data_IF_967799349290
#
_entry.id   IF_967799349290
#
_cell.length_a   1.000
_cell.length_b   1.000
_cell.length_c   1.000
_cell.angle_alpha   90.00
_cell.angle_beta   90.00
_cell.angle_gamma   90.00
#
_symmetry.space_group_name_H-M   'P 1'
#
loop_
_entity.id
_entity.type
_entity.pdbx_description
1 polymer ?
#
# COMPACT_ATOMS: atom_id res chain seq x y z
N UNK A 1 -70.97 -13.57 -18.19
CA UNK A 1 -69.96 -12.16 -18.32
C UNK A 1 -69.37 -12.55 -16.89
N UNK A 2 -68.21 -13.01 -16.32
CA UNK A 2 -67.58 -12.56 -15.01
C UNK A 2 -66.23 -12.78 -15.02
N UNK A 3 -65.45 -12.96 -16.41
CA UNK A 3 -63.83 -13.05 -16.72
C UNK A 3 -63.06 -11.91 -16.45
N UNK A 4 -63.49 -10.92 -17.21
CA UNK A 4 -62.55 -9.28 -17.02
C UNK A 4 -62.16 -8.93 -16.05
N UNK A 5 -62.43 -8.47 -14.47
CA UNK A 5 -62.92 -7.98 -13.74
C UNK A 5 -61.73 -8.55 -12.70
N UNK A 6 -61.21 -10.09 -12.46
CA UNK A 6 -60.22 -10.88 -11.47
C UNK A 6 -58.90 -10.13 -12.41
N UNK A 7 -58.79 -10.66 -13.64
CA UNK A 7 -57.50 -10.25 -14.39
C UNK A 7 -57.29 -9.12 -14.42
N UNK A 8 -58.07 -7.97 -14.39
CA UNK A 8 -57.51 -6.46 -14.34
C UNK A 8 -56.99 -6.34 -13.07
N UNK A 9 -57.62 -7.14 -11.36
CA UNK A 9 -57.47 -6.83 -10.56
C UNK A 9 -55.80 -7.44 -10.37
N UNK A 10 -55.51 -8.76 -10.99
CA UNK A 10 -54.29 -9.08 -10.89
C UNK A 10 -53.15 -8.47 -11.90
N UNK A 11 -53.61 -7.79 -12.35
CA UNK A 11 -52.56 -6.82 -13.51
C UNK A 11 -52.31 -5.68 -12.38
N UNK A 12 -52.94 -5.41 -12.21
CA UNK A 12 -52.48 -3.72 -10.96
C UNK A 12 -51.88 -4.39 -9.87
N UNK A 13 -52.14 -5.25 -9.41
CA UNK A 13 -51.50 -5.88 -8.43
C UNK A 13 -49.96 -6.18 -8.71
N UNK A 14 -49.47 -6.61 -9.85
CA UNK A 14 -48.12 -6.64 -10.11
C UNK A 14 -47.80 -6.09 -10.62
N UNK A 15 -48.43 -4.68 -11.60
CA UNK A 15 -47.70 -3.83 -11.64
C UNK A 15 -47.03 -2.75 -10.63
N UNK A 16 -48.04 -2.82 -9.38
CA UNK A 16 -47.85 -2.46 -8.17
C UNK A 16 -46.61 -2.92 -7.47
N UNK A 17 -46.72 -4.23 -7.42
CA UNK A 17 -45.59 -4.92 -6.82
C UNK A 17 -43.97 -4.92 -7.45
N UNK A 18 -44.29 -4.60 -9.15
CA UNK A 18 -43.21 -4.54 -9.86
C UNK A 18 -42.41 -2.63 -10.10
N UNK A 19 -43.54 -2.19 -9.70
CA UNK A 19 -42.99 -0.49 -8.94
C UNK A 19 -42.42 -0.64 -7.33
N UNK A 20 -42.74 -1.21 -6.61
CA UNK A 20 -42.39 -1.67 -5.14
C UNK A 20 -40.69 -2.29 -5.39
N UNK A 21 -40.51 -2.97 -6.30
CA UNK A 21 -39.64 -3.46 -6.40
C UNK A 21 -38.35 -2.76 -7.68
N UNK A 22 -39.04 -2.34 -8.48
CA UNK A 22 -37.97 -1.01 -9.13
C UNK A 22 -37.50 -0.04 -7.77
N UNK A 23 -38.78 0.35 -7.06
CA UNK A 23 -38.53 1.44 -6.20
C UNK A 23 -37.82 0.79 -4.64
N UNK A 24 -37.37 0.05 -4.62
CA UNK A 24 -36.50 -0.50 -3.89
C UNK A 24 -35.04 -0.64 -4.41
N UNK A 25 -34.87 -1.23 -5.57
CA UNK A 25 -33.44 -1.89 -5.93
C UNK A 25 -33.34 -0.17 -6.18
N UNK A 26 -33.90 0.71 -6.85
CA UNK A 26 -33.55 2.41 -7.13
C UNK A 26 -33.30 2.60 -5.57
N UNK A 27 -33.95 2.19 -4.53
CA UNK A 27 -33.49 3.06 -3.14
C UNK A 27 -32.00 2.28 -2.94
N UNK A 28 -31.81 1.14 -3.28
CA UNK A 28 -30.77 0.19 -2.85
C UNK A 28 -29.87 0.77 -3.35
N UNK A 29 -30.07 0.93 -4.79
CA UNK A 29 -28.62 1.46 -5.68
C UNK A 29 -28.33 2.95 -5.57
N UNK A 30 -29.29 3.44 -5.04
CA UNK A 30 -29.14 5.10 -4.52
C UNK A 30 -28.40 5.10 -2.87
N UNK A 31 -28.43 4.55 -2.02
CA UNK A 31 -28.05 4.29 -0.81
C UNK A 31 -26.40 3.42 -0.94
N UNK A 32 -26.29 1.97 -2.00
CA UNK A 32 -24.73 1.78 -2.51
C UNK A 32 -23.98 2.62 -3.12
N UNK A 33 -24.51 3.81 -4.50
CA UNK A 33 -23.58 4.28 -4.71
C UNK A 33 -23.42 5.35 -4.33
N UNK A 34 -24.38 5.59 -3.67
CA UNK A 34 -23.88 7.44 -2.65
C UNK A 34 -24.10 7.68 -1.68
N UNK A 35 -24.11 6.64 -0.48
CA UNK A 35 -23.94 6.12 0.72
C UNK A 35 -22.44 5.27 1.16
N UNK A 36 -22.87 4.12 1.03
CA UNK A 36 -21.94 2.97 1.59
C UNK A 36 -20.94 3.13 0.58
N UNK A 37 -20.61 3.44 -0.60
CA UNK A 37 -19.44 2.75 -1.18
C UNK A 37 -18.29 4.16 -1.00
N UNK A 38 -18.77 5.29 -1.17
CA UNK A 38 -18.16 6.38 -0.90
C UNK A 38 -17.31 6.80 0.59
N UNK A 39 -18.35 5.68 1.74
CA UNK A 39 -18.16 6.03 3.19
C UNK A 39 -16.93 4.26 3.70
N UNK A 40 -16.82 3.64 2.48
CA UNK A 40 -16.14 2.19 2.31
C UNK A 40 -14.81 2.71 1.92
N UNK A 41 -15.04 3.48 0.87
CA UNK A 41 -13.51 3.55 -0.30
C UNK A 41 -12.51 5.01 0.26
N UNK A 42 -13.08 5.88 1.00
CA UNK A 42 -12.22 6.66 1.36
C UNK A 42 -12.41 7.55 3.02
N UNK A 43 -11.20 7.34 3.92
CA UNK A 43 -10.91 7.79 5.11
C UNK A 43 -10.11 8.56 5.59
N UNK A 44 -10.02 9.18 6.05
CA UNK A 44 -8.64 10.39 6.47
C UNK A 44 -8.73 10.82 7.96
N UNK A 45 -9.61 10.10 9.04
CA UNK A 45 -10.27 10.88 10.10
C UNK A 45 -8.88 11.36 11.11
N UNK A 46 -7.71 10.29 11.26
CA UNK A 46 -6.73 11.06 11.90
C UNK A 46 -5.61 11.58 11.29
N UNK A 47 -6.31 12.32 9.76
CA UNK A 47 -5.28 12.54 8.76
C UNK A 47 -5.09 13.35 7.66
N UNK A 48 -6.42 14.37 8.01
CA UNK A 48 -7.45 14.98 7.12
C UNK A 48 -6.45 15.65 6.02
N UNK A 49 -5.48 15.71 6.30
CA UNK A 49 -4.39 16.91 5.24
C UNK A 49 -4.04 16.24 3.85
N UNK A 50 -4.40 14.60 4.10
CA UNK A 50 -3.84 14.07 3.13
C UNK A 50 -5.02 13.92 1.97
N UNK A 51 -6.20 14.03 2.46
CA UNK A 51 -7.43 13.93 1.84
C UNK A 51 -6.95 14.33 0.55
N UNK A 52 -7.37 14.42 -1.09
CA UNK A 52 -7.14 14.49 -2.05
C UNK A 52 -5.83 14.97 -3.08
N UNK A 53 -4.43 13.91 -2.14
CA UNK A 53 -2.99 13.92 -2.32
C UNK A 53 -3.08 13.15 -3.16
N UNK A 54 -2.57 12.60 -4.33
CA UNK A 54 -2.24 11.76 -5.69
C UNK A 54 -1.07 10.67 -4.16
N UNK A 55 -2.03 9.23 -4.02
CA UNK A 55 -1.31 7.81 -3.57
C UNK A 55 -0.26 7.37 -4.24
N UNK A 56 0.00 7.98 -5.47
CA UNK A 56 0.76 7.01 -6.29
C UNK A 56 1.79 7.63 -6.73
N UNK A 57 3.56 7.42 -6.81
CA UNK A 57 4.49 7.64 -7.26
C UNK A 57 4.42 7.81 -8.88
N UNK A 58 5.39 8.79 -9.51
CA UNK A 58 5.75 8.57 -10.95
C UNK A 58 6.99 8.74 -11.18
N UNK A 59 7.55 7.61 -12.25
CA UNK A 59 8.75 7.61 -13.05
C UNK A 59 8.88 9.36 -13.25
N UNK A 60 10.46 9.49 -13.84
CA UNK A 60 10.52 10.94 -14.46
C UNK A 60 10.08 11.06 -15.91
N UNK A 61 9.42 9.79 -16.72
CA UNK A 61 8.48 9.96 -17.42
C UNK A 61 7.08 10.51 -17.39
N UNK A 62 6.88 10.57 -16.33
CA UNK A 62 5.26 10.72 -15.79
C UNK A 62 4.39 9.52 -15.70
N UNK A 63 4.81 8.29 -16.04
CA UNK A 63 4.78 6.85 -15.61
C UNK A 63 4.21 6.31 -13.95
N UNK A 64 3.01 6.41 -13.73
CA UNK A 64 2.99 5.65 -12.79
C UNK A 64 3.86 4.54 -11.78
N UNK A 65 4.44 5.11 -11.24
CA UNK A 65 5.05 4.18 -10.05
C UNK A 65 4.64 3.19 -9.04
N UNK A 66 5.52 3.37 -8.27
CA UNK A 66 5.33 2.27 -6.90
C UNK A 66 3.93 3.18 -5.85
N UNK A 67 3.26 2.62 -5.37
CA UNK A 67 1.43 3.17 -5.00
C UNK A 67 2.69 3.68 -3.27
N UNK A 68 1.82 4.76 -2.59
CA UNK A 68 2.08 4.91 -1.29
C UNK A 68 1.29 3.44 -0.82
N UNK A 69 2.17 3.01 0.47
CA UNK A 69 1.79 2.41 1.36
C UNK A 69 1.66 2.03 3.06
N UNK A 70 2.89 3.28 3.19
CA UNK A 70 3.15 3.64 4.26
C UNK A 70 3.37 4.69 4.70
N UNK A 71 3.09 5.26 5.84
CA UNK A 71 3.31 6.86 6.56
C UNK A 71 3.67 6.47 7.71
N UNK A 72 4.78 8.20 7.84
CA UNK A 72 5.21 8.28 9.33
C UNK A 72 5.07 9.78 9.56
N UNK A 73 4.58 9.79 11.47
CA UNK A 73 4.33 11.09 11.63
C UNK A 73 5.46 11.37 12.74
N UNK A 74 6.24 12.28 12.41
CA UNK A 74 7.20 12.87 13.16
C UNK A 74 8.48 13.99 12.20
N UNK A 75 8.90 14.33 13.15
CA UNK A 75 10.22 15.30 12.43
C UNK A 75 11.31 14.49 11.82
N UNK A 76 12.30 15.32 10.44
CA UNK A 76 13.33 14.53 10.14
C UNK A 76 13.97 13.50 10.73
N UNK A 77 14.70 13.88 11.54
CA UNK A 77 15.46 13.50 12.68
C UNK A 77 14.70 12.17 13.67
N UNK A 78 13.16 12.79 14.20
CA UNK A 78 12.33 11.04 14.66
C UNK A 78 12.43 9.80 13.35
N UNK A 79 12.31 10.74 12.17
CA UNK A 79 11.91 9.35 11.40
C UNK A 79 13.25 8.48 10.75
N UNK A 80 14.50 9.69 11.00
CA UNK A 80 16.39 8.60 11.20
C UNK A 80 16.21 7.71 11.96
N UNK A 81 15.72 8.62 13.14
CA UNK A 81 16.51 7.66 14.47
C UNK A 81 15.26 6.31 14.43
N UNK A 82 14.23 6.36 14.21
CA UNK A 82 12.86 5.31 14.21
C UNK A 82 13.21 4.42 13.17
N UNK A 83 14.08 4.88 12.09
CA UNK A 83 14.18 3.80 10.72
C UNK A 83 15.71 2.99 11.17
N UNK A 84 16.68 4.01 11.78
CA UNK A 84 18.07 3.04 12.53
C UNK A 84 17.72 2.03 13.59
N UNK A 85 17.33 2.74 14.42
CA UNK A 85 16.24 1.47 15.73
C UNK A 85 15.63 0.24 15.06
N UNK A 86 14.92 0.43 14.43
CA UNK A 86 14.67 -0.62 13.40
C UNK A 86 15.34 -1.60 12.45
N UNK A 87 16.26 -0.93 12.19
CA UNK A 87 17.86 -1.68 11.67
C UNK A 87 17.06 -1.42 9.90
N UNK A 88 16.86 -0.23 9.70
CA UNK A 88 17.05 0.13 8.57
C UNK A 88 17.61 0.74 7.96
N UNK A 89 18.71 0.68 7.28
CA UNK A 89 19.78 1.50 6.91
C UNK A 89 19.65 2.46 5.69
N UNK A 90 20.27 3.92 5.57
CA UNK A 90 19.46 4.62 4.79
C UNK A 90 20.55 3.92 3.07
N UNK A 91 20.16 4.08 2.31
CA UNK A 91 20.08 3.54 0.68
C UNK A 91 21.21 4.47 -0.13
N UNK A 92 22.20 4.07 -0.55
CA UNK A 92 23.24 4.44 -1.08
C UNK A 92 22.92 6.03 -2.56
N UNK A 93 22.98 7.19 -2.35
CA UNK A 93 22.75 8.09 -3.62
C UNK A 93 23.15 7.03 -4.93
N UNK A 94 22.35 7.31 -6.14
CA UNK A 94 23.29 6.95 -7.53
C UNK A 94 24.25 7.80 -7.95
N UNK A 95 24.92 7.17 -8.05
CA UNK A 95 26.97 7.40 -8.60
C UNK A 95 26.87 6.59 -9.61
N UNK A 96 28.24 7.24 -10.30
CA UNK A 96 28.45 6.31 -11.49
C UNK A 96 29.43 5.12 -10.68
N UNK A 97 29.77 5.52 -9.74
CA UNK A 97 30.63 4.48 -9.03
C UNK A 97 29.68 2.85 -8.52
N UNK A 98 28.43 3.29 -7.83
CA UNK A 98 27.31 2.74 -7.23
C UNK A 98 27.07 1.74 -8.32
N UNK A 99 26.61 2.15 -9.81
CA UNK A 99 26.14 1.47 -10.80
C UNK A 99 27.24 0.08 -11.12
N UNK A 100 28.72 0.63 -11.31
CA UNK A 100 29.68 -0.35 -11.59
C UNK A 100 29.86 -1.50 -10.42
N UNK A 101 29.27 -0.70 -9.06
CA UNK A 101 29.74 -1.97 -8.20
C UNK A 101 28.80 -2.68 -8.28
N UNK A 102 27.32 -2.70 -8.26
CA UNK A 102 25.95 -3.09 -8.78
C UNK A 102 26.81 -4.09 -9.93
N UNK A 103 27.32 -3.84 -10.58
CA UNK A 103 27.51 -4.89 -11.88
C UNK A 103 28.64 -5.87 -11.27
N UNK A 104 29.23 -5.26 -10.44
CA UNK A 104 30.68 -6.26 -9.63
C UNK A 104 30.11 -6.99 -8.73
N UNK A 105 28.96 -6.71 -7.72
CA UNK A 105 28.79 -7.82 -6.92
C UNK A 105 27.28 -8.85 -7.65
N UNK A 106 26.68 -8.60 -8.19
CA UNK A 106 25.73 -9.55 -9.06
C UNK A 106 27.01 -10.61 -9.90
N UNK A 107 27.62 -10.11 -10.60
CA UNK A 107 28.68 -11.61 -11.07
C UNK A 107 29.48 -11.83 -10.14
N UNK A 108 29.93 -11.48 -9.09
CA UNK A 108 30.92 -12.34 -7.82
C UNK A 108 29.60 -12.44 -6.31
N UNK A 109 28.31 -13.21 -6.84
CA UNK A 109 27.61 -13.44 -5.76
C UNK A 109 27.61 -12.60 -4.30
N UNK A 110 28.28 -11.46 -3.99
CA UNK A 110 28.20 -10.27 -2.81
C UNK A 110 26.87 -9.78 -2.74
N UNK A 111 26.94 -9.85 -1.60
CA UNK A 111 25.84 -8.56 -0.81
C UNK A 111 26.41 -6.99 -1.17
N UNK A 112 25.36 -6.50 -1.85
CA UNK A 112 25.80 -5.22 -2.54
C UNK A 112 24.83 -4.11 -1.33
N UNK A 113 24.45 -4.28 -0.17
CA UNK A 113 23.00 -3.08 0.73
C UNK A 113 23.04 -2.45 -0.39
N UNK A 114 23.72 -1.15 -0.70
CA UNK A 114 23.48 0.34 -1.31
C UNK A 114 23.52 0.12 -2.94
N UNK A 115 23.12 -0.87 -3.75
CA UNK A 115 22.66 -0.78 -5.27
C UNK A 115 21.38 0.71 -4.95
N UNK A 116 22.03 1.55 -6.15
CA UNK A 116 20.99 2.47 -6.79
C UNK A 116 20.00 1.96 -6.80
N UNK A 117 18.63 2.65 -6.64
CA UNK A 117 17.18 2.39 -6.65
C UNK A 117 16.73 3.52 -7.85
N UNK A 118 15.64 3.36 -8.96
CA UNK A 118 15.64 4.46 -9.73
C UNK A 118 15.11 5.31 -9.46
N UNK A 119 14.86 6.38 -9.13
CA UNK A 119 14.20 7.31 -8.78
C UNK A 119 13.18 7.63 -9.37
N UNK A 120 11.85 8.11 -8.14
CA UNK A 120 10.87 7.97 -7.92
C UNK A 120 10.71 9.60 -7.84
N UNK A 121 9.17 9.91 -8.19
CA UNK A 121 8.62 11.62 -7.79
C UNK A 121 7.58 11.40 -7.06
N UNK A 122 7.54 12.20 -6.44
CA UNK A 122 5.94 12.85 -5.75
C UNK A 122 5.85 14.12 -5.91
N UNK A 123 4.84 14.65 -6.42
CA UNK A 123 4.08 15.89 -7.22
C UNK A 123 5.32 16.54 -7.82
N UNK A 124 6.35 15.95 -8.69
CA UNK A 124 7.52 16.24 -9.41
C UNK A 124 8.96 16.33 -8.65
N UNK A 125 8.67 15.60 -6.86
CA UNK A 125 10.05 15.60 -6.72
C UNK A 125 10.44 14.38 -6.26
N UNK A 126 11.56 14.66 -6.53
CA UNK A 126 12.49 13.04 -5.66
C UNK A 126 12.55 12.83 -4.21
N UNK A 127 12.84 11.47 -3.77
CA UNK A 127 12.51 11.22 -2.47
C UNK A 127 13.12 12.13 -1.56
N UNK A 128 12.97 12.49 -0.34
CA UNK A 128 13.63 12.91 0.82
C UNK A 128 14.65 12.30 1.69
N UNK A 129 13.81 10.95 1.76
CA UNK A 129 14.73 9.73 2.24
C UNK A 129 14.39 8.26 1.68
N UNK A 130 15.49 7.65 1.88
CA UNK A 130 15.29 6.58 1.39
C UNK A 130 16.42 5.16 2.34
N UNK A 131 15.61 4.07 2.15
CA UNK A 131 16.17 3.37 3.53
C UNK A 131 16.00 2.10 2.82
N UNK A 132 16.68 0.84 3.50
CA UNK A 132 16.86 -0.27 2.91
C UNK A 132 17.48 -1.52 4.16
N UNK A 133 16.38 -2.52 3.94
CA UNK A 133 16.90 -3.84 4.90
C UNK A 133 17.37 -5.16 4.00
N UNK A 134 18.88 -5.40 4.37
CA UNK A 134 18.69 -6.76 3.57
C UNK A 134 18.40 -7.61 3.54
N UNK A 135 17.91 -9.25 2.73
CA UNK A 135 17.28 -10.14 3.59
C UNK A 135 18.51 -11.32 2.98
N UNK A 136 18.76 -11.73 4.12
CA UNK A 136 19.84 -12.61 3.84
C UNK A 136 21.28 -12.29 3.54
N UNK A 137 21.88 -12.93 2.96
CA UNK A 137 23.03 -12.67 2.41
C UNK A 137 23.97 -12.00 0.85
N UNK A 138 22.80 -12.10 -0.18
CA UNK A 138 22.89 -11.69 -1.64
C UNK A 138 22.15 -10.58 -1.67
N UNK A 139 22.63 -9.60 -2.73
CA UNK A 139 22.15 -8.14 -3.08
C UNK A 139 20.51 -8.59 -4.09
N UNK A 140 20.41 -9.26 -4.78
CA UNK A 140 19.04 -9.77 -5.24
C UNK A 140 17.99 -9.61 -4.52
N UNK A 141 18.03 -9.40 -2.78
CA UNK A 141 16.68 -9.59 -2.57
C UNK A 141 16.79 -8.50 -1.13
N UNK A 142 15.93 -7.87 -1.03
CA UNK A 142 16.09 -6.15 -0.26
C UNK A 142 14.74 -5.67 0.13
N UNK A 143 14.25 -5.17 1.31
CA UNK A 143 13.09 -4.37 1.58
C UNK A 143 13.93 -3.12 1.15
N UNK A 144 12.97 -2.27 0.56
CA UNK A 144 13.04 -1.05 0.26
C UNK A 144 12.22 0.00 0.50
N UNK A 145 12.39 1.40 1.24
CA UNK A 145 11.05 2.16 1.44
C UNK A 145 11.87 3.50 0.95
N UNK A 146 10.88 4.36 0.54
CA UNK A 146 11.33 6.25 -0.05
C UNK A 146 10.22 6.30 0.69
N UNK A 147 10.88 7.85 0.94
CA UNK A 147 9.76 8.58 1.69
C UNK A 147 9.74 10.41 1.11
N UNK A 148 8.66 10.67 1.07
CA UNK A 148 8.39 12.15 1.13
C UNK A 148 7.91 12.62 2.05
N UNK A 149 7.96 13.89 2.52
CA UNK A 149 7.75 14.66 3.09
C UNK A 149 6.42 15.52 2.39
N UNK A 150 5.16 15.11 2.79
CA UNK A 150 4.22 15.56 2.23
C UNK A 150 3.29 16.69 3.08
N UNK A 151 3.19 16.69 4.38
CA UNK A 151 2.86 17.67 5.01
C UNK A 151 3.64 18.44 6.07
N UNK A 152 4.20 19.85 6.23
CA UNK A 152 4.62 20.24 7.33
C UNK A 152 3.97 20.23 8.67
N UNK A 153 2.62 20.28 8.59
CA UNK A 153 2.02 20.13 10.37
C UNK A 153 0.52 18.79 9.26
N UNK A 154 0.72 17.92 10.23
CA UNK A 154 -0.58 17.16 10.35
C UNK A 154 -1.67 17.53 10.84
N UNK A 155 -2.48 16.40 12.01
CA UNK A 155 -3.63 16.90 12.68
C UNK A 155 -2.49 16.57 14.21
N UNK A 156 -1.39 15.70 14.04
CA UNK A 156 -0.71 16.21 15.42
C UNK A 156 0.29 17.44 15.70
N UNK A 157 0.12 18.26 14.71
CA UNK A 157 0.93 19.32 14.42
C UNK A 157 2.44 19.45 14.13
N UNK A 158 2.47 17.89 13.76
CA UNK A 158 4.11 17.41 13.09
C UNK A 158 4.44 17.26 11.97
N UNK A 159 5.37 17.11 11.54
CA UNK A 159 5.46 16.80 9.64
C UNK A 159 5.01 15.00 9.30
N UNK A 160 4.24 15.14 8.14
CA UNK A 160 3.83 13.74 7.63
C UNK A 160 4.63 13.36 6.59
N UNK A 161 5.07 12.35 6.63
CA UNK A 161 5.85 11.78 5.54
C UNK A 161 5.15 10.46 4.36
N UNK A 162 4.59 10.31 3.76
CA UNK A 162 4.30 9.40 2.83
C UNK A 162 5.72 8.28 2.04
N UNK A 163 5.31 6.97 2.37
CA UNK A 163 6.38 6.13 1.52
C UNK A 163 6.16 5.22 0.70
N UNK A 164 6.45 4.67 0.14
CA UNK A 164 6.31 3.46 -0.96
C UNK A 164 7.45 2.26 -0.07
N UNK A 165 6.82 1.41 0.21
CA UNK A 165 7.78 -0.02 0.75
C UNK A 165 7.50 -1.19 0.10
N UNK A 166 8.68 -1.54 -0.87
CA UNK A 166 8.69 -2.17 -1.43
C UNK A 166 9.52 -3.54 -1.44
N UNK A 167 9.89 -4.72 -1.94
CA UNK A 167 10.70 -5.58 -1.52
C UNK A 167 10.97 -6.47 -3.11
N UNK A 168 12.91 -5.69 -3.38
CA UNK A 168 13.16 -6.47 -4.12
C UNK A 168 13.72 -7.83 -4.62
N UNK A 169 12.77 -9.04 -5.01
CA UNK A 169 13.10 -10.07 -5.02
C UNK A 169 13.65 -10.55 -6.53
N UNK A 170 14.72 -10.68 -7.33
CA UNK A 170 14.64 -10.47 -8.45
C UNK A 170 15.89 -9.30 -9.00
N UNK A 171 16.62 -9.73 -9.77
CA UNK A 171 17.23 -8.66 -11.27
C UNK A 171 16.87 -9.25 -12.30
N UNK A 172 15.87 -8.21 -12.89
CA UNK A 172 16.06 -7.83 -14.35
C UNK A 172 15.96 -7.09 -15.60
N UNK A 173 15.07 -7.03 -16.14
CA UNK A 173 15.27 -5.45 -17.60
C UNK A 173 13.72 -5.19 -17.16
N UNK A 174 13.86 -4.09 -16.66
CA UNK A 174 12.34 -2.75 -17.19
C UNK A 174 11.74 -3.20 -18.41
N UNK A 175 10.48 -3.40 -18.08
CA UNK A 175 9.62 -3.62 -19.54
C UNK A 175 9.63 -2.76 -20.41
N UNK A 176 10.10 -1.27 -20.02
CA UNK A 176 9.24 -0.13 -20.75
C UNK A 176 10.85 0.61 -21.40
N UNK A 177 11.78 0.10 -20.80
CA UNK A 177 13.48 0.80 -21.21
C UNK A 177 14.39 0.23 -21.14
N UNK A 178 14.16 -1.14 -21.05
CA UNK A 178 15.50 -2.73 -21.32
C UNK A 178 16.12 -2.51 -20.26
N UNK A 179 16.63 -1.52 -19.21
CA UNK A 179 17.35 -0.85 -18.38
C UNK A 179 17.46 -2.19 -17.75
N UNK A 180 18.90 -2.53 -16.81
CA UNK A 180 19.01 -3.85 -15.86
C UNK A 180 18.27 -2.77 -14.83
N UNK A 181 16.67 -3.73 -14.24
CA UNK A 181 16.32 -2.98 -12.55
C UNK A 181 16.05 -4.04 -11.91
N UNK A 182 15.66 -4.25 -10.61
CA UNK A 182 15.23 -4.79 -9.71
C UNK A 182 13.77 -4.98 -9.68
N UNK A 183 13.72 -5.98 -9.78
CA UNK A 183 11.88 -6.29 -9.59
C UNK A 183 10.63 -6.71 -8.55
N UNK A 184 10.39 -5.74 -8.22
CA UNK A 184 9.52 -5.80 -6.60
C UNK A 184 8.25 -7.34 -7.04
N UNK A 185 8.45 -7.70 -6.18
CA UNK A 185 7.47 -8.76 -5.43
C UNK A 185 6.24 -8.50 -5.33
N UNK A 186 4.93 -9.05 -5.70
CA UNK A 186 3.92 -8.51 -5.91
C UNK A 186 2.58 -7.84 -4.79
N UNK A 187 3.25 -8.65 -3.61
CA UNK A 187 2.13 -8.86 -2.54
C UNK A 187 3.32 -7.21 -1.60
N UNK A 188 2.83 -5.65 -2.02
CA UNK A 188 3.39 -5.04 -1.22
C UNK A 188 3.04 -4.69 0.36
N UNK A 189 1.71 -4.80 0.97
CA UNK A 189 1.57 -5.07 2.04
C UNK A 189 1.86 -5.56 2.76
N UNK A 190 2.72 -6.72 2.44
CA UNK A 190 3.51 -7.26 3.42
C UNK A 190 5.21 -6.64 3.72
N UNK A 191 5.56 -5.95 2.82
CA UNK A 191 6.75 -4.90 3.17
C UNK A 191 6.25 -3.96 4.08
N UNK A 192 5.11 -3.26 3.86
CA UNK A 192 4.61 -2.21 4.67
C UNK A 192 4.24 -2.85 5.96
N UNK A 193 3.76 -3.85 5.91
CA UNK A 193 3.63 -4.65 7.89
C UNK A 193 4.80 -5.02 8.20
N UNK A 194 6.03 -5.76 7.35
CA UNK A 194 7.58 -5.59 7.86
C UNK A 194 7.62 -4.58 8.55
N UNK A 195 7.59 -2.87 7.57
CA UNK A 195 7.97 -2.21 8.31
C UNK A 195 7.68 -1.56 9.20
N UNK A 196 6.21 -1.76 9.76
CA UNK A 196 5.53 -1.20 10.99
C UNK A 196 5.48 -2.20 11.56
N UNK A 197 5.82 -3.14 11.75
CA UNK A 197 5.88 -4.30 12.80
C UNK A 197 8.06 -3.84 13.50
N UNK A 198 8.83 -3.92 12.39
CA UNK A 198 9.85 -3.49 12.62
C UNK A 198 10.07 -2.36 13.70
N UNK A 199 9.05 -1.02 13.55
CA UNK A 199 9.05 0.14 14.42
C UNK A 199 8.29 -0.44 15.60
N UNK A 200 7.46 -1.51 15.57
CA UNK A 200 6.58 -1.45 16.88
C UNK A 200 7.84 -2.14 17.64
N UNK A 201 8.31 -2.74 17.32
CA UNK A 201 9.59 -3.60 17.88
C UNK A 201 10.62 -2.55 18.77
N UNK A 202 11.29 -2.22 18.41
CA UNK A 202 12.30 -0.96 18.04
C UNK A 202 11.14 -0.15 19.22
N UNK A 203 9.78 -0.22 19.71
CA UNK A 203 9.79 0.61 20.86
C UNK A 203 9.73 2.62 20.48
N UNK A 204 9.59 2.85 19.08
CA UNK A 204 9.47 3.46 18.22
C UNK A 204 8.33 4.31 17.84
N UNK A 205 7.59 3.88 18.05
CA UNK A 205 6.00 3.99 17.96
C UNK A 205 5.08 4.44 19.09
N UNK A 206 4.25 5.58 18.87
CA UNK A 206 3.07 5.92 19.97
C UNK A 206 1.92 5.50 19.95
N UNK A 207 1.58 5.57 18.13
CA UNK A 207 0.28 4.68 17.24
C UNK A 207 0.46 4.65 16.37
N UNK A 208 -0.45 4.15 15.68
CA UNK A 208 -0.60 3.23 14.48
C UNK A 208 -1.93 3.75 14.12
N UNK A 209 -2.28 4.19 12.75
CA UNK A 209 -3.69 4.28 12.58
C UNK A 209 -3.36 4.18 10.80
N UNK A 210 -4.83 4.06 9.89
CA UNK A 210 -4.54 3.26 8.85
C UNK A 210 -5.53 4.88 8.10
N UNK A 211 -5.08 5.32 6.75
CA UNK A 211 -5.50 6.52 5.76
C UNK A 211 -5.87 5.95 4.37
N UNK A 212 -6.76 5.92 3.61
CA UNK A 212 -6.87 5.63 2.44
C UNK A 212 -5.13 5.78 1.28
N UNK A 213 -5.09 5.04 0.81
CA UNK A 213 -4.21 5.02 -0.24
C UNK A 213 -4.64 5.00 -1.62
N UNK A 214 -4.09 4.00 -2.54
CA UNK A 214 -4.54 4.19 -4.31
C UNK A 214 -6.07 3.02 -4.02
N UNK A 215 -6.68 2.55 -3.22
CA UNK A 215 -8.06 1.93 -2.91
C UNK A 215 -7.21 0.18 -3.36
N UNK A 216 -7.94 -0.73 -2.89
CA UNK A 216 -8.19 -2.21 -3.35
C UNK A 216 -7.78 -2.41 -4.87
N UNK A 217 -6.64 -3.11 -4.93
CA UNK A 217 -5.98 -3.27 -6.53
C UNK A 217 -5.41 -4.84 -6.12
N UNK A 218 -5.83 -5.77 -7.44
CA UNK A 218 -5.33 -6.78 -7.25
C UNK A 218 -4.78 -7.01 -8.68
N UNK A 219 -4.61 -6.28 -9.37
CA UNK A 219 -3.79 -6.41 -11.02
C UNK A 219 -3.26 -4.60 -11.14
N UNK A 220 -3.04 -4.57 -9.86
CA UNK A 220 -1.62 -3.38 -10.06
C UNK A 220 -0.22 -3.46 -10.87
N UNK A 221 0.13 -2.63 -11.59
CA UNK A 221 1.21 -2.65 -12.43
C UNK A 221 2.41 -1.62 -12.49
N UNK A 222 3.32 -0.83 -11.69
CA UNK A 222 4.06 -0.20 -11.43
C UNK A 222 5.08 0.06 -12.53
N UNK A 223 5.82 1.34 -12.51
CA UNK A 223 6.65 2.12 -13.60
C UNK A 223 7.61 1.37 -14.18
N UNK A 224 8.25 0.31 -13.99
CA UNK A 224 8.94 -1.00 -14.13
C UNK A 224 8.25 -2.17 -15.00
N UNK A 225 6.97 -2.30 -14.66
CA UNK A 225 6.13 -3.53 -15.38
C UNK A 225 6.19 -4.33 -14.24
N UNK A 226 6.31 -4.55 -13.26
CA UNK A 226 6.19 -5.48 -12.03
C UNK A 226 4.59 -5.44 -11.09
N UNK A 227 3.64 -6.15 -11.54
CA UNK A 227 2.68 -6.27 -11.19
C UNK A 227 2.80 -6.52 -9.67
N UNK A 228 1.69 -5.67 -8.55
CA UNK A 228 1.33 -5.89 -7.79
C UNK A 228 -0.35 -5.83 -7.20
N UNK A 229 -0.32 -6.77 -5.93
CA UNK A 229 -1.65 -6.17 -5.29
C UNK A 229 -1.60 -5.24 -4.22
N UNK A 230 -2.49 -5.23 -3.39
CA UNK A 230 -2.53 -4.51 -1.86
C UNK A 230 -4.31 -4.24 -1.48
N UNK A 231 -4.62 -4.00 -0.15
CA UNK A 231 -5.76 -3.51 0.18
C UNK A 231 -6.05 -1.97 -0.21
N UNK A 232 -5.27 -1.35 -0.78
CA UNK A 232 -4.93 -0.05 -0.48
C UNK A 232 -4.64 1.01 0.28
N UNK A 233 -5.01 0.58 1.39
CA UNK A 233 -4.51 1.42 2.68
C UNK A 233 -2.80 1.82 2.96
N UNK A 234 -3.05 2.98 3.70
CA UNK A 234 -1.49 3.07 4.24
C UNK A 234 -1.85 3.02 5.66
N UNK A 235 -1.05 2.23 5.88
CA UNK A 235 -0.41 2.43 7.51
C UNK A 235 0.90 3.07 8.02
N UNK A 236 0.15 4.55 8.76
CA UNK A 236 0.74 5.49 9.16
C UNK A 236 1.34 4.76 10.87
N UNK A 237 2.45 5.31 10.92
CA UNK A 237 3.13 5.50 12.23
C UNK A 237 3.33 6.55 12.64
N UNK A 238 3.08 6.60 13.92
CA UNK A 238 3.00 7.96 15.01
C UNK A 238 4.45 7.57 15.88
N UNK A 239 5.30 8.40 15.14
CA UNK A 239 7.01 8.29 15.81
C UNK A 239 7.31 9.05 17.34
N UNK A 240 7.91 8.35 18.14
CA UNK A 240 8.14 9.00 19.39
C UNK A 240 9.29 10.16 19.04
N UNK A 241 8.51 10.95 20.00
CA UNK A 241 9.42 12.11 19.79
C UNK A 241 11.08 12.50 20.47
N UNK A 242 11.84 12.79 19.67
CA UNK A 242 13.22 13.56 20.01
C UNK A 242 13.83 12.24 20.27
N UNK A 243 13.68 10.97 19.38
CA UNK A 243 14.33 9.92 19.12
C UNK A 243 15.04 9.48 20.48
N UNK A 244 13.76 9.28 21.16
CA UNK A 244 13.82 8.29 22.57
C UNK A 244 12.57 7.12 22.11
N UNK A 245 13.01 6.03 23.47
CA UNK A 245 12.51 4.99 23.04
C UNK A 245 11.21 4.86 24.27
N UNK A 246 10.55 4.67 23.93
CA UNK A 246 9.40 5.52 25.38
C UNK A 246 7.88 4.68 25.23
N UNK A 247 8.13 3.53 24.78
CA UNK A 247 6.27 3.23 24.27
C UNK A 247 6.70 1.70 25.26
N UNK A 248 6.03 1.11 25.70
CA UNK A 248 6.02 -0.38 25.91
C UNK A 248 5.31 -1.12 25.05
N UNK A 249 4.32 -0.13 24.06
CA UNK A 249 3.20 -0.66 23.47
C UNK A 249 2.59 0.60 22.49
N UNK A 250 3.32 0.10 20.97
CA UNK A 250 2.06 1.19 20.42
C UNK A 250 0.20 0.95 20.51
N UNK A 251 -0.05 2.15 20.73
CA UNK A 251 -1.59 2.17 20.53
C UNK A 251 -2.19 2.44 19.03
N UNK A 252 -3.13 1.13 18.81
CA UNK A 252 -3.59 0.91 17.32
C UNK A 252 -4.83 1.92 17.46
N UNK A 253 -5.12 2.90 16.52
CA UNK A 253 -5.90 4.21 16.60
C UNK A 253 -7.35 2.80 15.97
N UNK A 254 -8.59 2.66 15.88
CA UNK A 254 -9.66 2.27 15.48
C UNK A 254 -9.95 2.71 14.05
N UNK A 255 -10.02 2.03 13.00
CA UNK A 255 -10.77 2.51 11.71
C UNK A 255 -12.32 2.86 12.08
N UNK A 256 -12.79 3.65 10.84
CA UNK A 256 -14.41 3.28 11.10
C UNK A 256 -14.66 1.81 10.72
N UNK A 257 -16.06 1.81 11.06
CA UNK A 257 -16.65 0.04 11.05
C UNK A 257 -16.86 -0.48 9.51
N UNK A 258 -16.71 0.30 8.39
CA UNK A 258 -17.14 0.23 7.63
C UNK A 258 -15.79 -0.11 6.78
N UNK A 259 -14.70 0.43 7.07
CA UNK A 259 -13.12 0.06 6.68
C UNK A 259 -12.81 -1.60 7.44
N UNK A 260 -13.32 -1.59 8.22
CA UNK A 260 -12.67 -2.85 8.33
C UNK A 260 -13.53 -4.02 7.99
N UNK A 261 -14.57 -3.97 7.88
CA UNK A 261 -15.47 -4.93 7.09
C UNK A 261 -14.99 -4.85 5.77
N UNK A 262 -14.26 -3.97 4.99
CA UNK A 262 -13.84 -3.55 3.81
C UNK A 262 -12.82 -4.58 3.88
N UNK A 263 -12.11 -4.42 4.62
CA UNK A 263 -10.05 -5.08 4.49
C UNK A 263 -10.58 -6.51 4.81
N UNK A 264 -11.65 -6.84 5.67
CA UNK A 264 -11.98 -7.98 6.03
C UNK A 264 -12.12 -8.88 4.65
N UNK A 265 -13.13 -8.25 3.88
CA UNK A 265 -13.53 -9.22 2.63
C UNK A 265 -12.49 -9.10 1.45
N UNK A 266 -11.59 -8.03 1.92
CA UNK A 266 -10.82 -7.78 0.69
C UNK A 266 -9.22 -8.80 1.16
N UNK A 267 -9.38 -9.38 2.33
CA UNK A 267 -8.19 -10.92 2.77
C UNK A 267 -9.30 -11.58 2.17
N UNK A 268 -10.08 -11.88 2.70
CA UNK A 268 -11.28 -13.13 1.75
C UNK A 268 -10.94 -13.42 1.05
N UNK A 269 -11.48 -12.48 -0.25
CA UNK A 269 -10.94 -12.39 -1.57
C UNK A 269 -9.50 -12.81 -2.01
N UNK A 270 -8.49 -11.79 -1.62
CA UNK A 270 -6.76 -12.32 -1.72
C UNK A 270 -6.56 -13.65 -1.56
N UNK A 271 -6.94 -14.45 -0.25
CA UNK A 271 -7.03 -16.12 0.28
C UNK A 271 -7.47 -16.71 -1.03
N UNK A 272 -8.84 -16.50 -1.24
CA UNK A 272 -9.49 -17.25 -2.21
C UNK A 272 -8.92 -17.14 -3.17
N UNK A 273 -8.42 -16.52 -4.19
CA UNK A 273 -7.58 -16.23 -4.97
C UNK A 273 -6.13 -16.64 -4.97
N UNK A 274 -5.57 -16.60 -4.78
CA UNK A 274 -4.17 -16.96 -4.05
C UNK A 274 -4.43 -18.68 -4.01
N UNK A 275 -5.03 -19.23 -3.22
CA UNK A 275 -4.97 -20.49 -2.99
C UNK A 275 -5.99 -21.57 -4.40
N UNK A 276 -6.54 -20.26 -5.11
CA UNK A 276 -6.99 -21.02 -6.54
C UNK A 276 -5.72 -21.11 -7.18
N UNK A 277 -4.61 -20.06 -7.31
CA UNK A 277 -3.47 -20.26 -8.11
C UNK A 277 -2.35 -21.44 -7.98
N UNK A 278 -2.27 -21.81 -6.44
CA UNK A 278 -1.65 -22.55 -6.24
C UNK A 278 -1.73 -23.91 -6.39
N UNK A 279 -0.10 -24.56 -6.91
CA UNK A 279 -0.58 -25.89 -8.04
C UNK A 279 -0.87 -26.72 -7.34
N UNK A 280 -1.68 -27.86 -7.51
CA UNK A 280 -2.32 -28.70 -5.95
C UNK A 280 -1.22 -29.68 -5.92
N UNK A 281 -1.67 -30.33 -4.64
CA UNK A 281 -0.54 -31.45 -4.01
C UNK A 281 -0.06 -32.58 -5.08
N UNK A 282 1.28 -32.29 -5.36
CA UNK A 282 1.81 -33.05 -6.49
C UNK A 282 1.31 -34.39 -5.95
N UNK A 283 0.72 -35.34 -7.00
CA UNK A 283 0.33 -36.44 -6.51
C UNK A 283 1.54 -37.72 -6.43
N UNK A 284 1.71 -37.95 -5.21
CA UNK A 284 2.73 -38.61 -4.59
C UNK A 284 2.44 -39.84 -5.39
N UNK A 285 3.45 -40.56 -6.38
CA UNK A 285 3.29 -41.72 -7.41
C UNK A 285 3.96 -42.75 -6.03
N UNK A 286 3.28 -43.39 -5.33
CA UNK A 286 3.39 -44.81 -5.26
C UNK A 286 4.36 -45.93 -5.77
#
# INVERSE_FOLDING_TARGET
>A
MFGTSTLILTARSRLAACGLILFATLLAYGFLAYLALPAAWTHYEHQKGLAGLPMVTRTAQGIPGDPMNVGLVGTREDVLCAMHAAQWHPADPITLRSSLEIIGSVVLDRAYPQAPVSSLFYEGRREDLAFERAEGKSADRRNHVRFWKVLNKGEEGRSVWLGAATFDHAVGFNRFTGQVTHHIAPEIDAERDLLIDALKDAKVVEAIYEVTGIGPTLHGVNGEGDAYYTDGEIKIARLVEGCATRVERAIELTNPPVIDLKNLVWQGAVDALLSWQAPGPAAETE
#
